data_IF_617679933058
#
_entry.id   IF_617679933058
#
_cell.length_a   1.000
_cell.length_b   1.000
_cell.length_c   1.000
_cell.angle_alpha   90.00
_cell.angle_beta   90.00
_cell.angle_gamma   90.00
#
_symmetry.space_group_name_H-M   'P 1'
#
loop_
_entity.id
_entity.type
_entity.pdbx_description
1 polymer ?
#
# COMPACT_ATOMS: atom_id res chain seq x y z
N UNK A 1 33.08 22.94 -7.89
CA UNK A 1 32.42 21.78 -7.90
C UNK A 1 31.32 21.48 -7.38
N UNK A 2 31.92 21.09 -6.09
CA UNK A 2 30.87 20.24 -4.91
C UNK A 2 29.76 21.54 -4.66
N UNK A 3 30.16 22.66 -4.82
CA UNK A 3 28.91 23.58 -4.16
C UNK A 3 27.67 23.88 -4.78
N UNK A 4 28.16 23.57 -6.43
CA UNK A 4 26.90 23.69 -7.26
C UNK A 4 26.22 22.52 -7.58
N UNK A 5 26.65 21.59 -7.66
CA UNK A 5 25.94 20.22 -7.34
C UNK A 5 24.91 20.56 -6.19
N UNK A 6 25.05 20.82 -5.10
CA UNK A 6 24.60 20.94 -3.90
C UNK A 6 23.77 22.30 -4.17
N UNK A 7 23.98 23.22 -4.41
CA UNK A 7 22.88 24.25 -4.88
C UNK A 7 22.11 23.48 -6.05
N UNK A 8 22.30 22.83 -7.03
CA UNK A 8 21.18 22.13 -7.60
C UNK A 8 20.46 21.42 -7.28
N UNK A 9 20.65 20.10 -5.65
CA UNK A 9 19.80 19.25 -5.15
C UNK A 9 18.83 19.89 -4.11
N UNK A 10 19.45 21.62 -3.98
CA UNK A 10 18.51 22.57 -2.83
C UNK A 10 17.60 23.12 -3.88
N UNK A 11 18.09 23.75 -4.98
CA UNK A 11 16.80 24.02 -5.73
C UNK A 11 15.49 22.72 -6.13
N UNK A 12 16.21 21.72 -6.65
CA UNK A 12 15.08 20.66 -7.32
C UNK A 12 14.55 20.27 -5.74
N UNK A 13 15.08 20.33 -4.44
CA UNK A 13 14.20 20.15 -3.29
C UNK A 13 13.40 21.25 -2.91
N UNK A 14 13.52 22.27 -2.85
CA UNK A 14 12.62 23.74 -3.29
C UNK A 14 11.27 23.28 -4.22
N UNK A 15 11.68 22.89 -5.41
CA UNK A 15 10.92 22.49 -6.48
C UNK A 15 10.01 21.26 -5.84
N UNK A 16 10.54 20.30 -4.96
CA UNK A 16 9.86 19.00 -4.51
C UNK A 16 8.38 19.69 -2.90
N UNK A 17 9.21 20.90 -2.81
CA UNK A 17 8.40 21.08 -1.31
C UNK A 17 7.15 21.84 -2.26
N UNK A 18 7.54 22.53 -3.45
CA UNK A 18 6.25 23.55 -4.01
C UNK A 18 5.44 22.63 -4.13
N UNK A 19 5.60 21.43 -4.68
CA UNK A 19 5.01 20.46 -5.73
C UNK A 19 4.20 19.80 -4.49
N UNK A 20 4.64 19.38 -3.28
CA UNK A 20 3.98 19.02 -2.03
C UNK A 20 3.35 20.21 -1.93
N UNK A 21 3.16 21.78 -1.77
CA UNK A 21 2.08 22.26 -0.94
C UNK A 21 0.92 22.18 -2.36
N UNK A 22 0.97 22.04 -3.49
CA UNK A 22 -0.02 21.48 -4.54
C UNK A 22 -0.90 20.11 -4.75
N UNK A 23 -0.13 19.48 -4.33
CA UNK A 23 -0.75 18.04 -3.73
C UNK A 23 -1.83 17.92 -2.57
N UNK A 24 -1.39 19.00 -1.82
CA UNK A 24 -2.35 19.16 -0.87
C UNK A 24 -3.41 19.75 -0.60
N UNK A 25 -3.62 20.61 -1.66
CA UNK A 25 -3.95 22.03 -1.98
C UNK A 25 -5.53 22.17 -3.16
N UNK A 26 -4.85 21.07 -4.47
CA UNK A 26 -5.45 20.90 -5.89
C UNK A 26 -6.66 19.72 -5.36
N UNK A 27 -7.42 19.23 -6.09
CA UNK A 27 -8.16 21.03 -6.89
C UNK A 27 -8.69 22.19 -6.14
N UNK A 28 -8.84 22.17 -4.63
CA UNK A 28 -10.09 23.24 -3.54
C UNK A 28 -8.96 24.24 -3.36
N UNK A 29 -7.85 24.74 -4.38
CA UNK A 29 -6.92 26.02 -4.03
C UNK A 29 -6.51 26.04 -3.10
N UNK A 30 -5.16 26.84 -3.61
CA UNK A 30 -4.73 27.75 -1.72
C UNK A 30 -5.40 27.96 -0.86
N UNK A 31 -5.37 27.65 0.60
CA UNK A 31 -5.94 28.20 1.22
C UNK A 31 -4.60 29.64 2.13
N UNK A 32 -4.95 30.81 2.98
CA UNK A 32 -4.14 31.63 3.32
C UNK A 32 -2.34 31.24 3.84
N UNK A 33 -2.55 30.27 4.70
CA UNK A 33 -1.42 29.62 5.12
C UNK A 33 -0.88 28.62 4.22
N UNK A 34 -1.45 27.75 3.16
CA UNK A 34 -0.80 27.12 2.36
C UNK A 34 -0.39 27.72 1.13
N UNK A 35 -0.69 29.01 1.33
CA UNK A 35 -0.26 30.48 -0.17
C UNK A 35 0.71 31.29 0.27
N UNK A 36 0.99 31.09 2.02
CA UNK A 36 2.23 31.90 2.45
C UNK A 36 3.33 30.97 2.29
N UNK A 37 3.33 29.24 2.68
CA UNK A 37 4.08 28.68 2.06
C UNK A 37 4.29 28.60 0.89
N UNK A 38 4.07 28.48 0.11
CA UNK A 38 4.11 28.49 -1.07
C UNK A 38 4.76 29.73 -1.61
N UNK A 39 4.43 30.66 -1.44
CA UNK A 39 5.32 31.94 -1.50
C UNK A 39 5.99 32.13 -1.15
N UNK A 40 6.58 31.69 0.12
CA UNK A 40 8.35 31.36 1.10
C UNK A 40 8.89 30.41 0.05
N UNK A 41 8.21 29.47 -0.07
CA UNK A 41 9.27 28.56 -0.96
C UNK A 41 9.94 29.40 -2.37
N UNK A 42 8.91 29.99 -3.10
CA UNK A 42 9.14 30.68 -4.25
C UNK A 42 10.44 31.51 -4.26
N UNK A 43 10.45 32.21 -3.23
CA UNK A 43 11.52 33.20 -2.43
C UNK A 43 12.98 32.11 -2.49
N UNK A 44 12.75 31.41 -1.62
CA UNK A 44 13.99 30.95 -1.69
C UNK A 44 14.38 30.43 -2.87
N UNK A 45 13.84 29.53 -3.38
CA UNK A 45 14.12 29.06 -5.30
C UNK A 45 14.43 29.83 -5.91
N UNK A 46 14.00 30.98 -5.85
CA UNK A 46 14.78 31.77 -6.64
C UNK A 46 15.74 32.50 -6.44
N UNK A 47 16.22 32.76 -4.68
CA UNK A 47 17.39 32.77 -4.15
C UNK A 47 18.75 31.85 -4.73
N UNK A 48 18.19 30.56 -4.61
CA UNK A 48 19.28 29.66 -5.05
C UNK A 48 19.28 29.51 -6.40
N UNK A 49 18.42 30.17 -7.37
CA UNK A 49 18.53 30.02 -8.68
C UNK A 49 19.43 31.36 -9.12
N UNK A 50 19.32 32.22 -8.31
CA UNK A 50 19.93 33.53 -8.10
C UNK A 50 21.84 33.21 -7.97
N UNK A 51 21.78 32.37 -7.14
CA UNK A 51 23.14 31.79 -6.63
C UNK A 51 23.92 30.66 -7.55
N UNK A 52 22.84 30.17 -8.30
CA UNK A 52 23.75 29.56 -9.34
C UNK A 52 23.78 30.13 -10.44
N UNK A 53 23.04 31.06 -10.73
CA UNK A 53 23.28 31.79 -12.24
C UNK A 53 24.59 32.96 -11.93
N UNK A 54 24.54 33.67 -10.69
CA UNK A 54 26.07 34.13 -9.95
C UNK A 54 27.64 33.27 -10.39
N UNK A 55 27.54 32.38 -10.11
CA UNK A 55 28.64 31.29 -9.94
C UNK A 55 29.04 31.20 -11.13
N UNK A 56 28.78 31.67 -12.40
CA UNK A 56 29.15 31.32 -13.88
C UNK A 56 28.90 31.14 -15.02
N UNK A 57 29.14 31.77 -16.12
CA UNK A 57 28.44 31.19 -17.42
C UNK A 57 27.47 30.60 -17.60
N UNK A 58 26.27 30.73 -18.23
CA UNK A 58 24.72 30.09 -18.36
C UNK A 58 25.45 28.63 -19.07
N UNK A 59 25.14 27.37 -18.21
CA UNK A 59 24.93 26.33 -18.23
C UNK A 59 23.28 25.81 -18.41
N UNK A 60 23.47 25.77 -19.76
CA UNK A 60 21.91 26.16 -20.19
C UNK A 60 21.10 24.81 -19.69
N UNK A 61 20.57 24.77 -18.33
CA UNK A 61 19.42 23.80 -17.58
C UNK A 61 18.94 22.95 -19.14
N UNK A 62 19.40 22.15 -19.65
CA UNK A 62 18.95 21.41 -20.50
C UNK A 62 17.31 21.05 -19.95
N UNK A 63 16.25 21.01 -20.79
CA UNK A 63 15.19 21.30 -20.65
C UNK A 63 15.07 19.44 -20.68
N UNK A 64 14.35 18.93 -19.26
CA UNK A 64 14.24 17.64 -18.79
C UNK A 64 13.41 17.27 -19.58
N UNK A 65 12.97 17.32 -20.75
CA UNK A 65 11.60 17.21 -21.50
C UNK A 65 11.26 15.49 -20.96
N UNK A 66 10.44 15.64 -20.29
CA UNK A 66 9.38 14.67 -20.04
C UNK A 66 9.24 13.82 -21.32
N UNK A 67 10.03 12.76 -21.65
CA UNK A 67 9.43 12.07 -22.70
C UNK A 67 8.34 11.23 -22.85
N UNK A 68 7.96 10.75 -21.26
CA UNK A 68 7.41 9.73 -20.72
C UNK A 68 6.05 10.51 -20.36
N UNK A 69 4.79 10.33 -20.78
CA UNK A 69 3.24 10.50 -20.36
C UNK A 69 2.81 10.31 -19.71
N UNK A 70 2.72 10.42 -18.11
CA UNK A 70 2.00 10.23 -17.16
C UNK A 70 0.56 10.52 -17.01
N UNK A 71 -0.58 9.27 -17.40
CA UNK A 71 -1.77 9.33 -17.45
C UNK A 71 -2.72 10.30 -16.27
N UNK A 72 -2.24 10.26 -15.12
CA UNK A 72 -2.85 10.76 -14.12
C UNK A 72 -1.89 11.52 -13.19
N UNK A 73 -1.88 12.78 -12.73
CA UNK A 73 -1.04 13.78 -12.21
C UNK A 73 -1.87 13.91 -10.74
N UNK A 74 -1.71 13.70 -9.45
CA UNK A 74 -1.95 13.76 -8.44
C UNK A 74 -2.06 15.19 -7.85
N UNK A 75 -0.80 15.86 -8.46
CA UNK A 75 -0.41 17.43 -7.91
C UNK A 75 -1.46 17.94 -8.45
N UNK A 76 -2.69 17.46 -9.11
CA UNK A 76 -3.81 18.54 -9.98
C UNK A 76 -5.01 17.81 -10.14
N UNK A 77 -5.33 16.42 -9.17
CA UNK A 77 -6.37 16.00 -8.88
C UNK A 77 -6.53 15.37 -7.32
N UNK A 78 -7.73 15.23 -7.02
CA UNK A 78 -8.01 14.17 -5.98
C UNK A 78 -8.19 13.08 -6.55
N UNK A 79 -7.28 12.46 -6.48
CA UNK A 79 -7.01 10.70 -6.19
C UNK A 79 -7.91 9.56 -5.57
N UNK A 80 -9.21 9.11 -6.03
CA UNK A 80 -9.82 8.77 -5.14
C UNK A 80 -9.12 6.83 -5.48
N UNK A 81 -8.44 6.60 -6.02
CA UNK A 81 -8.00 5.01 -6.81
C UNK A 81 -8.03 4.29 -5.56
N UNK A 82 -8.53 3.15 -5.46
CA UNK A 82 -8.87 2.26 -4.79
C UNK A 82 -7.48 1.41 -4.12
N UNK A 83 -6.51 1.36 -4.98
CA UNK A 83 -5.49 -0.06 -4.51
C UNK A 83 -4.33 0.91 -4.33
N UNK A 84 -4.21 2.44 -4.35
CA UNK A 84 -2.71 2.76 -3.72
C UNK A 84 -2.55 4.36 -3.04
N UNK A 85 -3.91 4.64 -2.62
CA UNK A 85 -4.56 6.11 -2.31
C UNK A 85 -3.63 5.65 -0.76
N UNK A 86 -2.66 5.52 -0.17
CA UNK A 86 -1.52 5.25 1.05
C UNK A 86 -0.36 5.00 0.56
N UNK A 87 0.41 4.90 -0.80
CA UNK A 87 1.26 4.27 -1.64
C UNK A 87 2.05 6.12 -2.37
N UNK A 88 1.30 6.71 -1.71
CA UNK A 88 1.89 7.96 -2.14
C UNK A 88 2.71 8.58 -1.62
N UNK A 89 3.89 9.00 -2.42
CA UNK A 89 5.29 8.84 -1.82
C UNK A 89 5.03 10.38 -0.68
N UNK A 90 6.39 10.09 0.25
CA UNK A 90 6.41 11.72 0.51
C UNK A 90 6.97 12.43 0.35
N UNK A 91 6.91 13.92 0.66
CA UNK A 91 8.33 14.66 0.08
C UNK A 91 9.57 14.11 0.59
N UNK A 92 9.70 13.57 1.55
CA UNK A 92 11.45 12.83 1.95
C UNK A 92 11.83 12.06 1.00
N UNK A 93 10.75 10.85 0.71
CA UNK A 93 11.20 10.08 0.17
C UNK A 93 11.12 10.47 -1.20
N UNK A 94 10.72 11.48 -2.00
CA UNK A 94 11.28 12.01 -3.52
C UNK A 94 12.11 12.60 -3.18
N UNK A 95 12.95 13.59 -2.76
CA UNK A 95 13.51 14.55 -2.28
C UNK A 95 15.19 12.91 -2.01
N UNK A 96 14.82 11.81 -1.33
CA UNK A 96 15.52 10.91 -1.31
C UNK A 96 15.95 10.43 -2.74
N UNK A 97 14.85 10.21 -3.22
CA UNK A 97 15.31 9.29 -4.52
C UNK A 97 16.03 9.91 -5.70
N UNK A 98 15.64 11.65 -5.70
CA UNK A 98 16.13 12.47 -5.96
C UNK A 98 17.92 12.35 -6.12
N UNK A 99 18.50 12.18 -4.59
CA UNK A 99 19.53 12.41 -4.45
C UNK A 99 20.62 10.90 -4.96
N UNK A 100 19.72 9.65 -4.74
CA UNK A 100 19.84 8.32 -4.68
C UNK A 100 20.26 8.19 -6.56
N UNK A 101 19.64 9.09 -7.43
CA UNK A 101 19.67 8.87 -8.44
C UNK A 101 20.42 7.93 -9.31
N UNK A 102 21.18 7.16 -8.91
CA UNK A 102 21.67 6.04 -9.23
C UNK A 102 20.64 3.92 -9.19
N UNK A 103 20.73 3.37 -10.23
CA UNK A 103 20.04 2.09 -10.22
C UNK A 103 21.04 1.02 -9.29
N UNK A 104 21.77 1.28 -7.99
CA UNK A 104 22.50 0.38 -7.61
C UNK A 104 21.87 -0.46 -6.35
N UNK A 105 21.60 -1.59 -6.36
CA UNK A 105 21.42 -2.29 -5.27
C UNK A 105 21.74 -2.37 -3.91
N UNK A 106 21.49 -2.64 -3.10
CA UNK A 106 21.60 -2.91 -1.63
C UNK A 106 21.83 -4.30 -1.03
N UNK A 107 22.91 -4.20 -0.51
CA UNK A 107 23.27 -5.47 0.54
C UNK A 107 22.64 -5.34 2.11
N UNK A 108 21.65 -6.52 3.15
CA UNK A 108 21.01 -6.19 3.79
C UNK A 108 20.86 -7.33 4.80
N UNK A 109 21.19 -8.76 3.99
CA UNK A 109 21.01 -9.66 4.23
C UNK A 109 22.16 -10.29 5.65
N UNK A 110 22.81 -9.38 5.06
CA UNK A 110 24.34 -10.06 6.08
C UNK A 110 24.47 -9.00 7.29
N UNK A 111 23.25 -8.44 7.79
CA UNK A 111 23.18 -7.34 8.39
C UNK A 111 24.80 -6.19 8.99
N UNK A 112 26.15 -6.47 7.60
CA UNK A 112 26.70 -5.48 7.26
C UNK A 112 26.51 -4.53 6.08
N UNK A 113 26.89 -3.40 6.34
CA UNK A 113 26.72 -2.80 5.13
C UNK A 113 27.70 -2.97 4.23
N UNK A 114 27.75 -3.21 2.59
CA UNK A 114 28.51 -3.78 1.70
C UNK A 114 29.05 -2.07 1.48
N UNK A 115 30.34 -2.04 1.44
CA UNK A 115 31.07 -0.83 1.20
C UNK A 115 30.67 -0.25 -0.17
N UNK A 116 29.84 -0.65 -0.84
CA UNK A 116 29.52 0.25 -2.06
C UNK A 116 27.38 0.85 -2.14
N UNK A 117 26.94 0.27 -1.07
CA UNK A 117 26.25 0.63 -0.43
C UNK A 117 26.11 2.30 0.02
N UNK A 118 24.77 2.83 -0.82
CA UNK A 118 24.70 4.08 -0.77
C UNK A 118 23.95 4.78 0.25
N UNK A 119 23.00 3.35 0.93
CA UNK A 119 22.66 4.09 2.43
C UNK A 119 23.36 3.56 3.35
N UNK A 120 24.00 4.65 4.02
CA UNK A 120 24.62 4.35 5.55
C UNK A 120 23.69 5.15 6.67
N UNK A 121 22.91 5.50 6.90
CA UNK A 121 22.18 5.90 7.61
C UNK A 121 20.60 6.27 7.72
N UNK A 122 19.33 5.48 8.23
CA UNK A 122 20.27 4.52 9.04
C UNK A 122 20.36 3.52 8.61
N UNK A 123 20.99 2.36 8.90
CA UNK A 123 21.34 1.18 8.26
C UNK A 123 20.12 0.12 8.11
N UNK A 124 20.47 -0.48 7.04
CA UNK A 124 19.22 -1.68 6.54
C UNK A 124 19.29 -1.96 7.19
N UNK A 125 19.93 -3.19 8.17
CA UNK A 125 19.21 -3.85 9.34
C UNK A 125 18.33 -2.88 10.52
N UNK A 126 19.18 -1.55 10.96
CA UNK A 126 18.35 -0.88 11.64
C UNK A 126 17.05 -0.56 11.44
N UNK A 127 16.59 -0.37 9.71
CA UNK A 127 15.67 -0.20 9.28
C UNK A 127 14.62 -1.44 9.78
N UNK A 128 15.16 -2.60 9.36
CA UNK A 128 14.96 -3.88 9.64
C UNK A 128 13.97 -3.94 10.88
N UNK A 129 14.89 -3.91 12.18
CA UNK A 129 14.66 -3.86 13.30
C UNK A 129 13.35 -2.94 13.61
N UNK A 130 13.37 -1.36 12.83
CA UNK A 130 11.97 -0.62 13.49
C UNK A 130 11.10 -1.14 12.72
N UNK A 131 11.23 -1.55 11.32
CA UNK A 131 9.99 -2.58 11.18
C UNK A 131 9.41 -3.32 12.06
N UNK A 132 10.13 -4.77 12.51
CA UNK A 132 9.78 -5.21 13.20
C UNK A 132 9.12 -4.63 14.82
N UNK A 133 9.59 -3.38 14.93
CA UNK A 133 8.83 -3.09 16.48
C UNK A 133 7.68 -2.70 15.70
N UNK A 134 7.47 -1.59 14.66
CA UNK A 134 6.51 -0.77 14.10
C UNK A 134 5.13 -2.20 14.22
N UNK A 135 5.50 -3.29 13.52
CA UNK A 135 4.12 -3.84 13.70
C UNK A 135 4.34 -5.06 15.08
N UNK A 136 4.91 -5.26 15.94
CA UNK A 136 5.02 -5.58 17.27
C UNK A 136 5.19 -7.03 16.49
N UNK A 137 6.33 -8.02 16.04
CA UNK A 137 6.81 -8.69 15.62
C UNK A 137 8.20 -8.43 16.37
N UNK A 138 8.86 -9.98 16.00
CA UNK A 138 10.25 -9.97 16.44
C UNK A 138 11.22 -9.90 15.34
N UNK A 139 11.16 -9.94 14.02
CA UNK A 139 11.40 -10.20 13.05
C UNK A 139 11.31 -9.74 11.45
N UNK A 140 11.81 -8.71 11.05
CA UNK A 140 11.54 -8.10 9.51
C UNK A 140 12.33 -8.21 9.01
N UNK A 141 12.03 -8.14 7.16
CA UNK A 141 12.26 -7.94 6.05
C UNK A 141 11.52 -6.65 5.31
N UNK A 142 12.27 -6.12 4.61
CA UNK A 142 11.26 -5.88 3.04
C UNK A 142 11.77 -6.71 2.03
N UNK A 143 10.64 -6.64 1.13
CA UNK A 143 10.63 -7.88 0.15
C UNK A 143 9.95 -7.01 -1.31
N UNK A 144 10.28 -7.50 -2.22
CA UNK A 144 9.90 -6.97 -3.47
C UNK A 144 8.53 -7.51 -3.55
N UNK A 145 7.93 -6.72 -3.07
CA UNK A 145 5.89 -6.46 -2.99
C UNK A 145 5.55 -7.25 -1.82
N UNK A 146 4.30 -7.37 -1.41
CA UNK A 146 3.45 -8.44 -0.40
C UNK A 146 3.66 -9.69 -1.01
N UNK A 147 3.86 -10.04 -2.63
CA UNK A 147 3.34 -11.30 -3.18
C UNK A 147 4.85 -12.01 -2.91
N UNK A 148 6.15 -11.80 -2.77
CA UNK A 148 7.32 -12.11 -2.46
C UNK A 148 7.30 -12.19 -1.09
N UNK A 149 6.59 -11.73 -0.19
CA UNK A 149 6.20 -12.13 1.34
C UNK A 149 5.48 -13.45 1.77
N UNK A 150 3.99 -13.46 0.78
CA UNK A 150 3.43 -14.77 0.45
C UNK A 150 4.25 -15.83 -0.19
N UNK A 151 5.21 -15.99 -0.93
CA UNK A 151 5.86 -16.76 -1.59
C UNK A 151 7.16 -17.08 -0.53
N UNK A 152 7.60 -16.47 0.33
CA UNK A 152 8.95 -16.69 1.09
C UNK A 152 7.75 -17.57 2.20
N UNK A 153 6.89 -17.17 2.93
CA UNK A 153 6.59 -17.76 3.77
C UNK A 153 5.91 -19.60 2.92
N UNK A 154 5.30 -19.11 1.87
CA UNK A 154 4.90 -20.56 1.41
C UNK A 154 5.91 -21.60 0.92
N UNK A 155 6.83 -20.99 0.37
CA UNK A 155 8.09 -21.68 -0.02
C UNK A 155 8.83 -22.78 1.42
N UNK A 156 8.32 -22.08 2.26
CA UNK A 156 8.99 -22.35 3.65
C UNK A 156 8.38 -23.57 4.51
N UNK A 157 6.69 -23.70 4.39
CA UNK A 157 5.99 -24.13 4.97
C UNK A 157 5.52 -25.67 3.99
N UNK A 158 5.21 -25.07 3.07
CA UNK A 158 4.46 -25.82 1.93
C UNK A 158 5.25 -27.11 1.10
N UNK A 159 5.06 -28.33 1.18
CA UNK A 159 5.69 -29.14 0.28
C UNK A 159 4.58 -29.37 -0.68
N UNK A 160 5.24 -29.67 -1.48
CA UNK A 160 4.07 -30.55 -3.10
C UNK A 160 2.54 -31.44 -2.10
N UNK A 161 1.77 -31.15 -2.51
CA UNK A 161 0.23 -32.15 -2.14
C UNK A 161 -0.05 -31.08 -0.80
N UNK A 162 0.39 -30.57 -0.07
CA UNK A 162 0.13 -29.90 1.03
C UNK A 162 -1.14 -29.03 1.47
N UNK A 163 -1.97 -29.13 2.06
CA UNK A 163 -3.33 -28.10 2.07
C UNK A 163 -2.52 -26.98 2.85
N UNK A 164 -3.05 -25.64 1.99
CA UNK A 164 -3.08 -24.24 3.05
C UNK A 164 -4.71 -23.64 2.48
N UNK A 165 -4.86 -23.12 4.01
CA UNK A 165 -6.21 -22.64 4.34
C UNK A 165 -6.02 -21.07 3.59
N UNK A 166 -6.86 -20.40 3.35
CA UNK A 166 -6.95 -19.37 2.53
C UNK A 166 -8.61 -19.11 2.80
N UNK A 167 -9.00 -17.16 2.35
CA UNK A 167 -10.23 -16.61 1.83
C UNK A 167 -10.94 -17.19 1.30
N UNK A 168 -11.82 -16.85 0.90
CA UNK A 168 -12.57 -17.05 -0.43
C UNK A 168 -12.97 -16.02 -1.28
N UNK A 169 -12.08 -14.88 0.00
CA UNK A 169 -11.61 -13.09 -0.74
C UNK A 169 -10.34 -12.98 -1.09
N UNK A 170 -9.60 -14.24 -0.55
CA UNK A 170 -8.13 -14.31 -0.66
C UNK A 170 -7.49 -13.06 -2.20
N UNK A 171 -6.80 -12.26 -2.19
CA UNK A 171 -6.08 -12.34 -3.54
C UNK A 171 -5.23 -13.14 -4.42
N UNK A 172 -5.55 -13.11 -5.32
CA UNK A 172 -4.88 -14.06 -6.81
C UNK A 172 -3.29 -14.53 -6.21
N UNK A 173 -2.76 -13.24 -5.41
CA UNK A 173 -1.24 -13.33 -5.40
C UNK A 173 -1.24 -14.86 -4.03
N UNK A 174 -1.77 -14.66 -3.41
CA UNK A 174 -2.28 -16.25 -2.08
C UNK A 174 -2.17 -17.34 -2.58
N UNK A 175 -2.85 -17.51 -3.55
CA UNK A 175 -3.25 -18.90 -4.60
C UNK A 175 -1.39 -19.02 -5.34
N UNK A 176 -1.28 -18.05 -6.19
CA UNK A 176 0.16 -18.19 -6.69
C UNK A 176 0.94 -18.20 -5.83
N UNK A 177 1.42 -17.83 -4.70
CA UNK A 177 2.05 -18.00 -3.69
C UNK A 177 2.06 -19.76 -3.30
N UNK A 178 0.44 -20.43 -3.24
CA UNK A 178 0.40 -21.64 -2.35
C UNK A 178 0.98 -22.73 -3.62
N UNK A 179 0.15 -22.43 -5.44
CA UNK A 179 0.55 -22.98 -6.29
C UNK A 179 2.08 -23.44 -6.73
N UNK A 180 3.27 -22.10 -6.49
CA UNK A 180 3.94 -22.19 -6.71
C UNK A 180 5.01 -23.04 -5.96
N UNK A 181 4.45 -23.05 -4.53
CA UNK A 181 5.48 -24.20 -3.58
C UNK A 181 4.65 -25.38 -3.93
N UNK A 182 4.04 -26.06 -4.88
CA UNK A 182 3.20 -26.90 -5.15
C UNK A 182 1.61 -27.79 -4.22
N UNK A 183 1.74 -26.53 -3.20
CA UNK A 183 0.98 -26.68 -2.29
C UNK A 183 -0.72 -27.13 -3.27
N UNK A 184 -1.99 -27.13 -2.28
CA UNK A 184 -2.99 -26.97 -2.94
C UNK A 184 -4.13 -25.75 -1.69
N UNK A 185 -4.61 -24.75 -2.31
CA UNK A 185 -5.52 -24.05 -1.79
C UNK A 185 -7.03 -24.76 -1.06
N UNK A 186 -7.36 -24.39 -0.43
CA UNK A 186 -8.69 -24.48 0.55
C UNK A 186 -9.30 -23.12 0.87
N UNK A 187 -10.64 -23.13 0.63
CA UNK A 187 -11.00 -21.63 0.99
C UNK A 187 -12.10 -22.14 1.86
N UNK A 188 -12.15 -20.92 3.04
CA UNK A 188 -13.26 -20.68 3.98
C UNK A 188 -14.17 -20.17 3.29
N UNK A 189 -15.91 -20.27 3.38
CA UNK A 189 -16.24 -19.80 3.09
C UNK A 189 -16.92 -18.61 3.85
N UNK A 190 -17.68 -17.81 3.16
CA UNK A 190 -18.21 -16.49 3.78
C UNK A 190 -19.18 -16.32 4.59
N UNK A 191 -19.61 -16.04 5.54
CA UNK A 191 -20.93 -15.99 6.09
C UNK A 191 -21.93 -14.67 5.47
N UNK A 192 -23.53 -14.39 5.65
CA UNK A 192 -23.70 -13.57 4.86
C UNK A 192 -23.31 -12.25 4.87
N UNK A 193 -22.27 -11.55 5.88
CA UNK A 193 -21.58 -10.16 6.22
C UNK A 193 -20.30 -9.97 5.20
N UNK A 194 -20.10 -11.05 4.37
CA UNK A 194 -18.69 -11.40 3.92
C UNK A 194 -17.86 -11.32 4.50
N UNK A 195 -18.07 -11.99 5.47
CA UNK A 195 -16.74 -12.07 6.03
C UNK A 195 -16.32 -13.90 6.69
N UNK A 196 -15.07 -13.91 6.71
CA UNK A 196 -14.33 -15.44 7.18
C UNK A 196 -14.96 -15.35 8.73
N UNK A 197 -14.98 -16.79 9.53
CA UNK A 197 -14.92 -16.33 11.14
C UNK A 197 -14.35 -17.93 11.10
N UNK A 198 -14.07 -17.22 12.34
CA UNK A 198 -13.32 -18.58 13.44
C UNK A 198 -13.64 -19.96 13.55
N UNK A 199 -15.23 -19.96 13.21
CA UNK A 199 -15.89 -21.56 13.20
C UNK A 199 -15.62 -21.79 11.59
N UNK A 200 -16.30 -21.10 10.70
CA UNK A 200 -15.56 -21.72 9.30
C UNK A 200 -14.34 -22.10 9.25
N UNK A 201 -13.45 -21.44 9.42
CA UNK A 201 -12.02 -21.70 9.45
C UNK A 201 -11.71 -22.94 10.49
N UNK A 202 -12.31 -23.03 11.77
CA UNK A 202 -12.37 -24.31 11.92
C UNK A 202 -12.83 -25.52 11.74
N UNK A 203 -13.71 -25.58 11.08
CA UNK A 203 -15.05 -26.20 10.24
C UNK A 203 -14.14 -27.18 9.03
N UNK A 204 -13.35 -26.11 8.21
CA UNK A 204 -12.79 -26.21 6.96
C UNK A 204 -11.21 -27.22 7.31
N UNK A 205 -10.81 -26.75 8.65
CA UNK A 205 -9.17 -27.62 9.03
C UNK A 205 -9.90 -29.09 9.04
N UNK A 206 -11.20 -28.94 9.87
CA UNK A 206 -11.67 -30.51 9.83
C UNK A 206 -11.75 -31.32 8.73
N UNK A 207 -12.35 -30.33 8.05
CA UNK A 207 -12.49 -31.01 6.38
C UNK A 207 -11.70 -31.34 6.06
N UNK A 208 -10.66 -30.78 5.69
CA UNK A 208 -9.43 -30.99 5.10
C UNK A 208 -8.79 -32.12 5.66
N UNK A 209 -8.50 -32.41 7.05
CA UNK A 209 -8.02 -33.57 7.96
C UNK A 209 -8.78 -34.81 7.16
N UNK A 210 -10.17 -34.81 7.38
CA UNK A 210 -10.75 -35.90 7.10
C UNK A 210 -10.65 -36.42 5.36
N UNK A 211 -10.53 -35.20 4.53
CA UNK A 211 -10.53 -35.79 3.32
C UNK A 211 -9.32 -35.70 3.00
N UNK A 212 -8.15 -35.63 3.78
CA UNK A 212 -6.88 -35.77 3.39
C UNK A 212 -6.21 -36.77 4.37
N UNK A 213 -6.29 -36.77 5.47
CA UNK A 213 -5.96 -37.48 6.68
C UNK A 213 -4.52 -36.50 7.55
N UNK A 214 -4.48 -35.48 6.93
CA UNK A 214 -3.44 -34.27 7.19
C UNK A 214 -3.86 -33.19 7.65
N UNK A 215 -3.43 -32.54 8.63
CA UNK A 215 -3.49 -30.75 8.74
C UNK A 215 -3.38 -30.35 7.64
N UNK A 216 -3.84 -28.87 7.26
CA UNK A 216 -3.50 -28.25 6.73
C UNK A 216 -2.40 -27.11 7.19
N UNK A 217 -1.43 -26.83 6.71
CA UNK A 217 0.52 -26.49 7.29
C UNK A 217 0.48 -24.94 7.25
N UNK A 218 -0.70 -24.55 6.90
CA UNK A 218 -0.29 -22.75 6.72
C UNK A 218 -2.26 -22.26 6.62
N UNK A 219 -2.72 -20.81 7.41
CA UNK A 219 -3.68 -20.28 7.43
C UNK A 219 -3.34 -18.93 7.14
N UNK A 220 -3.45 -18.53 5.86
CA UNK A 220 -3.50 -17.29 5.59
C UNK A 220 -4.52 -16.56 5.00
N UNK A 221 -4.88 -15.30 5.65
CA UNK A 221 -6.17 -14.61 5.80
C UNK A 221 -5.86 -13.23 5.40
N UNK A 222 -6.75 -12.30 4.89
CA UNK A 222 -6.95 -10.87 5.08
C UNK A 222 -7.13 -10.35 6.46
N UNK A 223 -6.71 -9.04 6.64
CA UNK A 223 -7.26 -8.43 7.49
C UNK A 223 -8.44 -7.43 7.26
N UNK A 224 -8.57 -7.00 6.35
CA UNK A 224 -9.35 -6.21 5.26
C UNK A 224 -9.01 -6.89 4.24
N UNK A 225 -10.37 -7.70 3.41
CA UNK A 225 -10.02 -7.93 2.27
C UNK A 225 -10.31 -6.86 0.97
N UNK A 226 -9.68 -6.99 -0.14
CA UNK A 226 -9.30 -6.31 -1.11
C UNK A 226 -10.94 -5.97 -2.35
N UNK A 227 -12.06 -7.23 -1.49
CA UNK A 227 -13.17 -7.17 -2.40
C UNK A 227 -14.25 -5.80 -2.04
N UNK A 228 -14.07 -6.15 -0.58
CA UNK A 228 -15.60 -5.46 0.37
C UNK A 228 -14.42 -4.29 1.20
N UNK A 229 -13.32 -4.70 2.10
CA UNK A 229 -12.89 -3.82 2.62
C UNK A 229 -13.29 -4.29 4.02
N UNK A 230 -13.89 -5.30 4.64
CA UNK A 230 -14.37 -5.91 5.68
C UNK A 230 -13.68 -6.27 6.91
N UNK A 231 -13.63 -6.13 7.74
CA UNK A 231 -12.90 -6.25 9.04
C UNK A 231 -13.08 -7.76 9.01
N UNK A 232 -11.73 -8.49 9.70
CA UNK A 232 -11.80 -9.91 9.91
C UNK A 232 -11.68 -9.96 11.07
N UNK A 233 -12.16 -11.06 11.91
CA UNK A 233 -11.31 -10.99 13.30
C UNK A 233 -10.19 -12.17 12.97
N UNK A 234 -9.25 -11.50 13.09
CA UNK A 234 -7.78 -12.21 12.64
C UNK A 234 -7.73 -13.19 14.11
N UNK A 235 -7.87 -12.35 15.29
CA UNK A 235 -7.53 -12.60 16.52
C UNK A 235 -7.88 -13.90 17.20
N UNK A 236 -9.38 -14.06 16.25
CA UNK A 236 -10.30 -15.64 16.52
C UNK A 236 -9.97 -16.60 15.46
N UNK A 237 -9.89 -16.44 14.20
CA UNK A 237 -8.87 -16.70 13.62
C UNK A 237 -7.53 -17.57 13.75
N UNK A 238 -6.72 -16.69 14.39
CA UNK A 238 -5.45 -16.66 14.72
C UNK A 238 -5.57 -18.17 15.92
N UNK A 239 -6.44 -18.16 17.08
CA UNK A 239 -6.66 -18.27 18.21
C UNK A 239 -6.93 -20.21 17.87
N UNK A 240 -8.00 -20.22 16.55
CA UNK A 240 -8.40 -21.37 16.10
C UNK A 240 -7.21 -22.27 15.14
N UNK A 241 -6.26 -21.96 14.52
CA UNK A 241 -5.69 -22.18 14.02
C UNK A 241 -4.41 -23.12 14.88
N UNK A 242 -4.47 -21.76 15.77
CA UNK A 242 -3.13 -22.71 17.20
C UNK A 242 -3.59 -23.25 17.50
N UNK A 243 -5.07 -23.95 17.70
CA UNK A 243 -5.35 -25.33 18.86
C UNK A 243 -5.07 -26.45 17.49
N UNK A 244 -4.66 -26.40 16.73
CA UNK A 244 -4.24 -26.99 15.69
C UNK A 244 -2.63 -27.58 15.14
N UNK A 245 -2.58 -26.61 15.89
CA UNK A 245 -0.84 -26.16 16.17
C UNK A 245 -0.51 -25.88 14.47
N UNK A 246 -0.87 -24.84 13.68
CA UNK A 246 -1.24 -24.48 12.10
C UNK A 246 -0.92 -22.57 12.16
N UNK A 247 0.21 -22.78 11.82
CA UNK A 247 0.96 -20.85 11.92
C UNK A 247 -0.58 -19.99 10.81
N UNK A 248 -0.36 -19.25 11.29
CA UNK A 248 -1.19 -17.72 10.84
C UNK A 248 -0.61 -16.75 10.38
N UNK A 249 -0.50 -16.51 8.89
CA UNK A 249 0.10 -15.27 7.94
C UNK A 249 -1.28 -14.48 7.94
N UNK A 250 -0.68 -13.14 8.49
CA UNK A 250 -1.60 -12.22 8.16
C UNK A 250 -1.56 -11.37 7.21
N UNK A 251 -2.45 -11.04 6.14
CA UNK A 251 -2.15 -10.44 5.04
C UNK A 251 -2.75 -9.05 5.50
N UNK A 252 -1.63 -8.00 5.73
CA UNK A 252 -1.54 -6.59 5.98
C UNK A 252 -1.75 -5.86 4.86
N UNK A 253 -1.86 -6.13 3.32
CA UNK A 253 -1.48 -5.30 2.01
C UNK A 253 -2.43 -4.08 2.43
N UNK A 254 -3.22 -4.16 3.22
CA UNK A 254 -4.10 -2.69 3.53
C UNK A 254 -4.43 -2.46 4.89
N UNK A 255 -3.26 -2.77 5.96
CA UNK A 255 -3.13 -2.60 6.88
C UNK A 255 -1.84 -1.56 7.43
N UNK A 256 -1.04 -2.58 7.17
CA UNK A 256 0.51 -2.25 7.38
C UNK A 256 0.77 -0.96 7.09
N UNK A 257 0.84 0.23 7.51
CA UNK A 257 1.68 1.57 7.27
C UNK A 257 0.05 2.11 6.76
N UNK A 258 -1.13 1.94 7.45
CA UNK A 258 -2.26 3.09 7.20
C UNK A 258 -2.94 2.77 8.55
N UNK A 259 -3.35 1.90 9.32
CA UNK A 259 -3.20 1.71 10.52
C UNK A 259 -2.63 0.74 11.74
N UNK A 260 -2.71 0.77 12.68
CA UNK A 260 -1.67 0.29 13.86
C UNK A 260 -2.12 -1.58 13.53
N UNK A 261 -0.73 -1.72 13.44
CA UNK A 261 -0.66 -3.38 13.19
C UNK A 261 -0.30 -4.03 14.46
N UNK A 262 -0.48 -4.91 15.49
CA UNK A 262 0.20 -5.58 16.14
C UNK A 262 0.08 -7.18 16.17
N UNK A 263 1.19 -7.37 15.49
CA UNK A 263 1.21 -9.22 15.20
C UNK A 263 1.08 -9.59 16.05
N UNK A 264 1.77 -9.62 17.37
CA UNK A 264 2.12 -10.80 18.32
C UNK A 264 0.33 -10.55 19.01
N UNK A 265 -0.22 -9.35 19.36
CA UNK A 265 -1.34 -9.14 19.98
C UNK A 265 -2.51 -10.39 19.29
N UNK A 266 -2.51 -10.08 17.92
CA UNK A 266 -3.49 -10.97 16.99
C UNK A 266 -3.34 -12.17 17.01
N UNK A 267 -2.07 -12.31 17.68
CA UNK A 267 -1.30 -14.15 17.60
C UNK A 267 -1.04 -14.64 16.08
N UNK A 268 -0.14 -13.36 15.39
CA UNK A 268 0.26 -14.16 13.93
C UNK A 268 1.73 -14.24 14.34
N UNK A 269 1.93 -15.33 13.11
CA UNK A 269 2.95 -16.12 12.95
C UNK A 269 3.99 -15.40 12.10
N UNK A 270 3.14 -14.37 11.10
CA UNK A 270 3.62 -14.07 9.57
C UNK A 270 3.03 -12.70 10.22
N UNK A 271 3.51 -11.72 9.33
CA UNK A 271 2.56 -10.54 8.79
C UNK A 271 3.59 -10.01 7.65
N UNK A 272 2.68 -9.90 6.57
CA UNK A 272 3.05 -9.28 5.30
C UNK A 272 2.55 -7.85 4.35
N UNK A 273 2.93 -7.07 4.82
CA UNK A 273 2.67 -5.95 4.26
C UNK A 273 2.50 -5.47 2.97
N UNK A 274 2.32 -4.66 1.74
CA UNK A 274 2.08 -3.72 0.93
C UNK A 274 3.15 -2.44 0.86
N UNK A 275 4.16 -2.65 0.13
CA UNK A 275 5.29 -1.06 0.69
C UNK A 275 4.35 0.00 -0.77
N UNK A 276 3.85 -0.46 -1.82
CA UNK A 276 3.48 0.17 -2.86
C UNK A 276 1.47 1.02 -2.28
N UNK A 277 1.31 0.06 -1.92
CA UNK A 277 -0.06 0.36 -1.24
C UNK A 277 -0.34 0.75 -0.17
N UNK A 278 0.43 1.12 1.09
CA UNK A 278 0.26 1.41 2.31
C UNK A 278 1.56 2.16 3.28
N UNK A 279 2.82 2.04 2.43
CA UNK A 279 4.05 2.42 2.86
C UNK A 279 4.69 3.32 2.23
N UNK A 280 3.69 4.23 1.83
CA UNK A 280 4.44 5.26 1.05
C UNK A 280 5.76 4.95 0.16
N UNK A 281 5.61 4.08 -0.47
CA UNK A 281 7.11 3.46 -1.30
C UNK A 281 7.06 3.09 -2.78
N UNK A 282 8.18 3.09 -3.45
CA UNK A 282 8.36 2.87 -4.92
C UNK A 282 7.89 1.19 -4.94
N UNK A 283 7.12 1.36 -6.16
CA UNK A 283 6.71 -0.21 -6.02
C UNK A 283 7.99 -0.86 -6.80
N UNK A 284 8.17 -2.56 -6.74
CA UNK A 284 7.68 -3.00 -5.85
C UNK A 284 8.29 -3.57 -4.62
N UNK A 285 7.42 -2.91 -3.45
CA UNK A 285 7.55 -3.35 -1.87
C UNK A 285 7.05 -3.56 -1.28
N UNK A 286 7.73 -4.33 -0.08
CA UNK A 286 6.52 -4.82 1.10
C UNK A 286 7.51 -5.51 2.10
N UNK A 287 6.70 -5.49 2.98
CA UNK A 287 7.49 -6.18 4.24
C UNK A 287 6.80 -7.49 4.86
N UNK A 288 7.81 -8.16 4.86
CA UNK A 288 7.59 -9.39 5.81
C UNK A 288 8.05 -9.71 7.04
N UNK A 289 7.34 -9.65 8.24
CA UNK A 289 7.77 -9.93 9.35
C UNK A 289 6.99 -11.17 10.01
N UNK A 290 7.45 -11.40 11.43
CA UNK A 290 7.50 -13.28 11.69
C UNK A 290 8.02 -12.75 13.11
N UNK A 291 7.24 -13.80 13.54
CA UNK A 291 7.96 -14.49 15.29
C UNK A 291 9.45 -15.15 15.09
N UNK A 292 10.52 -15.02 16.35
CA UNK A 292 11.58 -15.54 16.32
C UNK A 292 11.53 -17.41 16.41
N UNK A 293 10.31 -18.00 16.90
CA UNK A 293 10.24 -19.45 16.37
C UNK A 293 10.47 -19.64 14.93
N UNK A 294 9.53 -18.41 13.96
CA UNK A 294 9.95 -19.04 12.46
C UNK A 294 10.96 -18.42 11.24
N UNK A 295 11.52 -17.69 12.09
CA UNK A 295 12.66 -16.96 11.41
C UNK A 295 13.95 -17.87 11.17
N UNK A 296 14.25 -18.93 11.67
CA UNK A 296 15.31 -19.64 11.39
C UNK A 296 14.70 -20.21 10.32
N UNK A 297 13.57 -20.72 9.83
CA UNK A 297 13.13 -21.36 8.61
C UNK A 297 12.94 -20.91 7.53
N UNK A 298 12.57 -18.76 7.75
CA UNK A 298 12.19 -18.47 6.75
C UNK A 298 13.19 -17.35 6.62
N UNK A 299 14.10 -17.56 6.89
CA UNK A 299 15.54 -17.01 6.84
C UNK A 299 16.55 -17.41 6.57
N UNK A 300 16.42 -19.36 6.41
CA UNK A 300 17.44 -19.92 6.71
C UNK A 300 18.44 -19.57 5.37
N UNK A 301 20.08 -19.46 5.20
CA UNK A 301 20.69 -19.49 4.30
C UNK A 301 21.12 -20.47 3.61
N UNK A 302 21.46 -20.32 2.26
CA UNK A 302 21.65 -21.58 1.37
C UNK A 302 23.10 -22.76 2.09
N UNK A 303 22.75 -23.87 2.54
CA UNK A 303 23.64 -25.11 2.29
C UNK A 303 24.20 -25.25 0.51
N UNK A 304 23.87 -24.52 -0.22
CA UNK A 304 24.46 -25.56 -1.33
C UNK A 304 25.76 -24.93 -1.41
N UNK A 305 26.85 -26.02 -2.32
CA UNK A 305 27.85 -26.08 -2.73
C UNK A 305 28.22 -26.15 -4.13
N UNK A 306 28.86 -25.41 -4.57
CA UNK A 306 29.21 -25.69 -5.92
C UNK A 306 29.98 -26.79 -6.04
N UNK A 307 29.81 -27.54 -7.27
CA UNK A 307 30.20 -29.11 -7.08
C UNK A 307 31.66 -29.20 -8.15
N UNK A 308 32.13 -27.80 -8.83
CA UNK A 308 32.76 -27.61 -9.58
C UNK A 308 34.29 -26.69 -8.31
N UNK A 309 33.58 -25.58 -8.23
CA UNK A 309 33.96 -24.63 -7.40
C UNK A 309 34.16 -24.54 -6.04
N UNK A 310 33.55 -25.62 -5.82
CA UNK A 310 33.45 -25.25 -4.33
C UNK A 310 32.97 -24.35 -3.22
N UNK A 311 32.42 -23.44 -3.92
CA UNK A 311 32.03 -21.90 -3.70
C UNK A 311 30.57 -22.14 -2.84
N UNK A 312 30.49 -21.49 -1.52
CA UNK A 312 29.68 -21.53 -0.40
C UNK A 312 29.39 -20.21 -0.10
N UNK A 313 28.04 -20.00 -0.11
CA UNK A 313 27.21 -18.73 0.40
C UNK A 313 26.38 -18.58 1.45
N UNK A 314 26.88 -19.13 2.60
CA UNK A 314 26.10 -19.33 3.91
C UNK A 314 25.53 -17.98 4.16
N UNK A 315 25.85 -16.99 3.99
CA UNK A 315 25.62 -15.80 4.76
C UNK A 315 23.92 -15.16 3.63
N UNK A 316 23.61 -15.97 2.95
CA UNK A 316 22.90 -15.50 2.20
C UNK A 316 21.10 -16.09 2.01
N UNK A 317 20.53 -15.08 2.78
CA UNK A 317 19.10 -16.07 2.90
C UNK A 317 18.41 -16.43 1.28
N UNK A 318 18.02 -17.56 1.65
CA UNK A 318 17.58 -18.25 0.18
C UNK A 318 16.40 -17.62 -0.09
N UNK A 319 15.45 -17.34 0.91
CA UNK A 319 13.67 -16.76 0.61
C UNK A 319 13.92 -15.05 0.22
N UNK A 320 14.52 -14.62 0.98
CA UNK A 320 15.12 -13.19 0.22
C UNK A 320 15.90 -13.23 -0.98
N UNK A 321 16.11 -14.06 -1.57
CA UNK A 321 17.05 -14.54 -3.09
C UNK A 321 18.29 -13.66 -3.09
N UNK A 322 19.01 -14.07 -0.94
CA UNK A 322 20.61 -13.70 -1.08
C UNK A 322 20.28 -11.91 -0.93
N UNK A 323 21.24 -11.29 -1.03
CA UNK A 323 21.23 -10.08 -1.42
C UNK A 323 21.09 -9.26 -2.93
N UNK A 324 20.62 -8.20 -2.61
CA UNK A 324 19.95 -7.24 -4.02
C UNK A 324 18.37 -6.75 -3.59
N UNK A 325 18.65 -6.33 -2.89
CA UNK A 325 17.21 -4.92 -2.79
C UNK A 325 17.31 -3.89 -3.51
N UNK A 326 16.43 -3.61 -3.94
CA UNK A 326 16.08 -2.59 -4.98
C UNK A 326 16.05 -1.50 -4.18
N UNK A 327 17.44 -1.16 -4.26
CA UNK A 327 17.65 0.24 -3.47
C UNK A 327 17.03 1.38 -3.86
N UNK A 328 16.60 1.88 -4.29
CA UNK A 328 15.62 2.96 -4.46
C UNK A 328 14.05 2.58 -3.83
N UNK A 329 13.68 1.67 -4.18
CA UNK A 329 12.49 1.19 -3.34
C UNK A 329 12.58 1.20 -1.99
N UNK A 330 13.92 -0.04 -1.71
CA UNK A 330 14.28 0.48 0.18
C UNK A 330 13.98 1.96 0.57
N UNK A 331 15.07 2.87 -0.37
CA UNK A 331 15.59 3.74 0.06
C UNK A 331 14.36 5.05 0.35
N UNK A 332 12.97 4.63 -0.25
CA UNK A 332 11.96 5.60 -0.57
C UNK A 332 10.90 4.81 0.58
N UNK A 333 10.91 3.45 0.92
CA UNK A 333 10.32 2.78 2.11
C UNK A 333 10.88 3.51 3.58
N UNK A 334 12.20 3.75 3.83
CA UNK A 334 13.17 4.21 4.67
C UNK A 334 12.99 5.71 4.76
N UNK A 335 12.45 6.34 4.01
CA UNK A 335 12.47 7.73 3.53
C UNK A 335 11.21 8.39 4.59
N UNK A 336 10.47 7.68 4.05
CA UNK A 336 8.85 7.87 4.24
C UNK A 336 8.55 7.41 5.51
N UNK A 337 8.79 6.50 5.98
CA UNK A 337 8.62 5.23 7.50
C UNK A 337 8.63 6.88 8.48
N UNK A 338 9.55 7.41 9.28
CA UNK A 338 8.65 8.56 10.45
C UNK A 338 7.24 8.75 9.82
N UNK A 339 6.94 9.22 8.56
CA UNK A 339 5.86 10.04 8.00
C UNK A 339 4.61 8.70 8.35
N UNK A 340 4.63 7.49 8.06
CA UNK A 340 4.15 6.51 8.11
C UNK A 340 3.80 6.15 9.26
N UNK A 341 4.93 6.03 10.38
CA UNK A 341 4.30 5.75 11.55
C UNK A 341 3.58 7.06 12.19
N UNK A 342 3.77 8.31 12.00
CA UNK A 342 3.07 9.34 12.67
C UNK A 342 1.15 9.01 12.26
N UNK A 343 1.35 8.89 10.79
CA UNK A 343 -0.05 8.79 10.16
C UNK A 343 -0.50 8.13 10.65
N UNK A 344 -0.19 6.18 11.35
CA UNK A 344 -0.90 5.21 11.12
C UNK A 344 -1.61 5.52 12.85
N UNK A 345 -1.16 6.54 13.55
CA UNK A 345 -1.63 7.10 14.85
C UNK A 345 -2.87 7.59 14.59
N UNK A 346 -3.31 8.38 13.32
CA UNK A 346 -4.49 9.06 13.00
C UNK A 346 -5.42 8.49 12.39
N UNK A 347 -5.65 7.02 12.32
CA UNK A 347 -5.88 6.08 11.75
C UNK A 347 -7.78 6.36 12.36
N UNK A 348 -8.38 6.48 13.09
CA UNK A 348 -9.64 6.92 13.25
C UNK A 348 -9.94 8.47 12.61
N UNK A 349 -9.15 9.53 12.60
CA UNK A 349 -9.66 10.34 11.68
C UNK A 349 -10.25 9.77 10.15
N UNK A 350 -9.04 8.97 9.84
CA UNK A 350 -9.36 8.68 8.06
C UNK A 350 -10.60 7.97 8.04
N UNK A 351 -11.03 6.95 8.92
CA UNK A 351 -12.46 6.62 9.24
C UNK A 351 -13.07 7.36 9.21
N UNK A 352 -13.14 8.51 10.00
CA UNK A 352 -14.30 9.41 10.06
C UNK A 352 -14.62 10.63 8.88
N UNK A 353 -13.35 10.69 7.85
CA UNK A 353 -13.62 11.08 6.70
C UNK A 353 -14.40 10.19 5.58
N UNK A 354 -13.89 9.03 5.68
CA UNK A 354 -14.48 8.17 5.10
C UNK A 354 -15.84 8.07 4.98
N UNK A 355 -16.50 7.71 6.48
CA UNK A 355 -17.99 7.74 7.28
C UNK A 355 -18.63 8.65 6.63
N UNK A 356 -18.11 10.20 6.56
CA UNK A 356 -18.63 11.22 6.22
C UNK A 356 -18.74 11.40 4.92
N UNK A 357 -18.03 10.92 3.97
CA UNK A 357 -18.16 10.92 2.42
C UNK A 357 -19.33 9.49 2.18
N UNK A 358 -19.40 8.77 2.52
CA UNK A 358 -20.21 7.57 2.83
C UNK A 358 -21.88 8.00 3.21
N UNK A 359 -21.85 8.44 4.04
CA UNK A 359 -23.03 9.39 4.49
C UNK A 359 -23.87 10.37 3.38
N UNK A 360 -22.75 11.25 3.00
CA UNK A 360 -23.23 11.55 1.92
C UNK A 360 -23.68 11.38 1.11
N UNK A 361 -22.80 10.50 0.23
CA UNK A 361 -23.07 9.28 -0.75
C UNK A 361 -24.96 8.28 -0.83
N UNK A 362 -24.87 7.92 0.33
CA UNK A 362 -25.99 7.45 0.72
C UNK A 362 -27.07 8.15 0.42
N UNK A 363 -27.39 9.32 0.62
CA UNK A 363 -28.19 11.03 0.61
C UNK A 363 -28.61 10.92 -1.03
N UNK A 364 -28.09 9.94 -1.79
CA UNK A 364 -28.17 9.68 -3.09
C UNK A 364 -29.03 8.63 -3.52
N UNK A 365 -30.78 8.95 -3.74
CA UNK A 365 -31.07 8.11 -3.93
C UNK A 365 -31.02 6.54 -4.60
N UNK A 366 -31.16 5.44 -4.54
CA UNK A 366 -30.87 4.44 -5.04
C UNK A 366 -28.96 4.15 -4.53
N UNK A 367 -28.29 4.66 -3.92
CA UNK A 367 -27.16 4.41 -3.89
C UNK A 367 -27.23 3.52 -2.82
N UNK A 368 -26.22 2.14 -2.48
CA UNK A 368 -25.92 1.98 -1.09
C UNK A 368 -24.25 1.13 -0.90
N UNK A 369 -24.31 0.96 0.15
CA UNK A 369 -22.75 0.74 0.68
C UNK A 369 -22.68 -0.68 0.42
N UNK A 370 -21.51 -1.72 -0.13
CA UNK A 370 -21.56 -3.39 -0.16
C UNK A 370 -20.11 -3.90 0.74
N UNK A 371 -19.92 -2.98 0.93
CA UNK A 371 -19.08 -2.55 2.49
C UNK A 371 -19.29 -3.13 3.80
N UNK A 372 -18.84 -3.63 5.16
CA UNK A 372 -19.26 -3.16 6.05
C UNK A 372 -19.69 -1.74 6.19
N UNK A 373 -21.11 -1.27 7.14
CA UNK A 373 -21.33 -0.28 7.65
C UNK A 373 -21.95 0.04 9.09
N UNK A 374 -21.20 1.38 9.89
CA UNK A 374 -20.17 2.31 9.30
C UNK A 374 -18.77 1.77 8.91
N UNK A 375 -18.64 2.58 8.04
CA UNK A 375 -17.20 1.78 7.46
C UNK A 375 -16.09 1.99 8.98
N UNK A 376 -15.16 0.97 8.85
CA UNK A 376 -13.87 0.87 9.63
C UNK A 376 -12.86 0.60 9.04
N UNK A 377 -13.09 1.04 7.60
CA UNK A 377 -11.83 1.37 6.65
C UNK A 377 -12.02 2.33 5.87
N UNK A 378 -11.01 2.75 5.03
CA UNK A 378 -11.17 4.15 3.72
C UNK A 378 -11.50 3.48 2.56
N UNK A 379 -10.82 2.48 2.14
CA UNK A 379 -11.62 1.43 1.14
C UNK A 379 -13.25 1.64 1.05
N UNK A 380 -13.83 1.43 0.10
CA UNK A 380 -15.06 1.31 0.20
C UNK A 380 -15.43 0.69 -0.71
N UNK A 381 -16.33 -0.57 -1.35
CA UNK A 381 -17.00 -1.21 -2.14
C UNK A 381 -18.98 -0.26 -1.78
N UNK A 382 -19.07 0.30 -3.28
CA UNK A 382 -20.18 0.48 -3.70
C UNK A 382 -20.94 0.59 -4.43
N UNK A 383 -22.70 0.21 -4.23
CA UNK A 383 -23.67 -0.03 -5.69
C UNK A 383 -24.47 0.89 -5.98
N UNK A 384 -24.40 1.31 -6.61
CA UNK A 384 -25.10 2.86 -7.52
C UNK A 384 -25.46 2.41 -8.77
N UNK A 385 -25.77 0.85 -9.10
CA UNK A 385 -27.09 0.56 -9.77
C UNK A 385 -28.38 1.40 -10.15
N UNK A 386 -29.02 1.47 -8.35
CA UNK A 386 -30.33 2.68 -8.54
C UNK A 386 -30.02 4.08 -8.83
N UNK A 387 -28.99 4.48 -8.68
CA UNK A 387 -28.45 5.81 -8.87
C UNK A 387 -28.06 6.30 -10.75
N UNK A 388 -26.28 6.44 -10.01
CA UNK A 388 -25.32 6.52 -11.25
C UNK A 388 -25.56 5.41 -12.50
N UNK A 389 -26.16 4.28 -12.44
CA UNK A 389 -26.37 3.18 -13.35
C UNK A 389 -27.98 3.70 -14.09
N UNK A 390 -28.47 4.25 -13.28
CA UNK A 390 -29.41 4.58 -14.37
C UNK A 390 -29.49 5.66 -15.18
N UNK A 391 -28.75 6.72 -14.64
CA UNK A 391 -28.01 7.65 -15.60
C UNK A 391 -27.39 7.30 -17.37
N UNK A 392 -26.37 6.22 -16.95
CA UNK A 392 -25.59 5.30 -17.66
C UNK A 392 -26.27 4.57 -19.09
N UNK A 393 -27.40 4.16 -18.63
CA UNK A 393 -28.47 3.76 -19.75
C UNK A 393 -28.95 4.24 -20.90
N UNK A 394 -29.48 5.42 -20.49
CA UNK A 394 -29.26 6.73 -21.21
C UNK A 394 -28.61 7.47 -21.67
N UNK A 395 -27.76 7.61 -21.45
CA UNK A 395 -26.86 8.67 -21.65
C UNK A 395 -25.37 8.18 -22.71
N UNK A 396 -25.15 9.26 -23.73
CA UNK A 396 -24.74 8.68 -25.13
C UNK A 396 -23.50 8.52 -24.56
N UNK A 397 -22.73 9.04 -23.37
CA UNK A 397 -21.52 8.04 -22.84
C UNK A 397 -21.08 6.91 -22.00
N UNK A 398 -22.65 6.11 -21.92
CA UNK A 398 -22.74 5.67 -21.23
C UNK A 398 -22.12 5.71 -19.70
N UNK A 399 -21.73 4.81 -19.11
CA UNK A 399 -20.93 4.64 -18.19
C UNK A 399 -19.76 5.64 -17.70
N UNK A 400 -19.04 5.88 -18.69
CA UNK A 400 -17.76 7.16 -18.72
C UNK A 400 -18.41 8.40 -18.65
N UNK A 401 -19.92 8.11 -18.48
CA UNK A 401 -20.53 10.30 -18.47
C UNK A 401 -19.85 10.47 -16.39
N UNK A 402 -19.70 9.25 -15.92
CA UNK A 402 -19.44 9.66 -14.17
C UNK A 402 -18.27 10.09 -14.06
N UNK A 403 -17.17 9.04 -15.50
CA UNK A 403 -15.66 9.30 -14.97
C UNK A 403 -15.30 10.78 -15.94
N UNK A 404 -16.24 11.22 -16.84
CA UNK A 404 -15.85 12.95 -17.91
C UNK A 404 -16.61 13.67 -16.17
N UNK A 405 -17.62 13.51 -15.80
CA UNK A 405 -18.41 14.39 -14.88
C UNK A 405 -16.69 14.50 -13.97
N UNK A 406 -16.54 13.63 -12.90
CA UNK A 406 -15.41 13.60 -12.28
C UNK A 406 -14.16 14.08 -12.41
N UNK A 407 -13.87 13.82 -13.73
CA UNK A 407 -12.76 14.30 -14.17
C UNK A 407 -12.47 15.83 -14.53
N UNK A 408 -13.67 16.20 -15.33
CA UNK A 408 -14.01 17.91 -15.37
C UNK A 408 -13.83 18.61 -14.05
N UNK A 409 -13.77 18.08 -13.08
CA UNK A 409 -13.78 18.84 -11.83
C UNK A 409 -12.57 17.69 -10.81
N UNK A 410 -11.94 17.57 -11.03
CA UNK A 410 -10.31 17.35 -10.83
C UNK A 410 -10.37 16.33 -10.01
N UNK A 411 -11.69 15.09 -9.90
CA UNK A 411 -11.08 13.65 -9.50
C UNK A 411 -11.12 12.78 -10.28
N UNK A 412 -10.40 12.08 -10.18
CA UNK A 412 -9.98 10.71 -11.00
C UNK A 412 -9.46 9.59 -9.87
N UNK A 413 -9.19 8.33 -10.63
CA UNK A 413 -8.90 7.10 -9.67
C UNK A 413 -10.01 6.03 -9.75
N UNK A 414 -11.15 6.11 -10.40
CA UNK A 414 -12.06 5.38 -10.42
C UNK A 414 -12.64 4.52 -11.87
N UNK A 415 -12.89 3.60 -11.78
CA UNK A 415 -12.49 2.60 -12.89
C UNK A 415 -13.38 3.09 -14.08
N UNK A 416 -13.14 4.16 -15.06
CA UNK A 416 -13.59 4.35 -16.25
C UNK A 416 -14.49 3.49 -16.89
N UNK A 417 -16.34 3.95 -16.55
CA UNK A 417 -17.10 3.13 -16.88
C UNK A 417 -17.95 2.56 -16.52
N UNK A 418 -17.40 2.57 -14.78
CA UNK A 418 -18.14 1.48 -13.78
C UNK A 418 -19.34 2.65 -13.29
N UNK A 419 -19.75 2.21 -13.03
CA UNK A 419 -21.08 2.92 -12.58
C UNK A 419 -22.15 1.83 -11.84
N UNK A 420 -22.33 0.54 -11.69
CA UNK A 420 -23.15 -0.35 -10.96
C UNK A 420 -21.94 -0.62 -9.66
N UNK A 421 -21.52 -1.18 -9.30
CA UNK A 421 -20.47 -1.60 -8.17
C UNK A 421 -19.26 -1.18 -8.61
N UNK A 422 -18.54 -0.19 -7.96
CA UNK A 422 -17.01 0.12 -7.77
C UNK A 422 -16.12 0.23 -6.39
N UNK A 423 -15.31 0.58 -6.54
CA UNK A 423 -14.00 0.72 -5.07
C UNK A 423 -13.70 2.25 -4.94
N UNK A 424 -13.62 2.86 -3.99
CA UNK A 424 -12.97 4.20 -3.94
C UNK A 424 -11.70 3.73 -2.61
N UNK A 425 -11.23 4.85 -2.69
CA UNK A 425 -10.42 5.03 -1.22
C UNK A 425 -10.43 6.52 -0.85
N UNK A 426 -10.78 6.98 0.39
CA UNK A 426 -10.44 8.10 0.66
C UNK A 426 -8.99 8.38 1.45
N UNK A 427 -8.44 7.37 1.57
CA UNK A 427 -7.25 7.44 2.66
C UNK A 427 -6.04 9.00 2.39
N UNK A 428 -5.66 9.45 3.19
CA UNK A 428 -4.97 10.40 2.87
C UNK A 428 -5.39 12.18 2.17
N UNK A 429 -7.00 12.22 2.02
CA UNK A 429 -7.74 13.15 1.84
C UNK A 429 -8.31 13.85 3.14
N UNK A 430 -7.72 15.25 2.93
CA UNK A 430 -7.88 16.37 4.27
C UNK A 430 -9.31 16.33 4.22
N UNK A 431 -9.75 17.29 5.46
CA UNK A 431 -11.51 17.75 5.84
C UNK A 431 -12.30 18.26 4.66
N UNK A 432 -11.30 18.93 3.80
CA UNK A 432 -12.10 19.88 2.81
C UNK A 432 -11.75 19.21 2.09
N UNK A 433 -11.05 18.02 1.14
CA UNK A 433 -10.98 17.56 0.33
C UNK A 433 -12.14 16.43 0.09
N UNK A 434 -12.35 16.00 1.05
CA UNK A 434 -13.11 14.91 1.51
C UNK A 434 -14.50 15.40 1.30
N UNK A 435 -14.61 16.60 1.67
CA UNK A 435 -16.13 17.62 1.55
C UNK A 435 -16.39 17.83 0.06
N UNK A 436 -15.35 18.46 -0.48
CA UNK A 436 -15.37 19.11 -1.56
C UNK A 436 -16.19 17.62 -2.61
N UNK A 437 -15.34 16.62 -2.47
CA UNK A 437 -15.98 14.87 -3.30
C UNK A 437 -16.98 14.32 -2.86
N UNK A 438 -17.34 14.75 -1.62
CA UNK A 438 -18.76 14.61 -1.42
C UNK A 438 -20.06 15.30 -2.20
N UNK A 439 -19.23 16.53 -2.01
CA UNK A 439 -20.07 17.62 -2.62
C UNK A 439 -20.19 17.72 -4.45
N UNK A 440 -18.91 17.21 -5.21
CA UNK A 440 -19.21 16.83 -6.73
C UNK A 440 -19.64 15.59 -6.60
N UNK A 441 -20.02 14.72 -5.81
CA UNK A 441 -20.79 13.63 -5.91
C UNK A 441 -22.17 14.07 -5.88
N UNK A 442 -22.69 14.96 -4.67
CA UNK A 442 -23.88 15.71 -4.94
C UNK A 442 -24.59 16.58 -6.30
N UNK A 443 -23.57 17.42 -6.83
CA UNK A 443 -23.87 18.24 -7.83
C UNK A 443 -23.94 17.36 -9.30
N UNK A 444 -23.55 16.38 -9.20
CA UNK A 444 -23.50 14.91 -10.48
C UNK A 444 -24.41 14.50 -9.90
N UNK A 445 -25.11 14.16 -9.00
CA UNK A 445 -26.68 13.29 -8.66
C UNK A 445 -27.63 14.72 -9.28
N UNK A 446 -27.38 15.65 -8.59
CA UNK A 446 -28.50 16.94 -9.26
C UNK A 446 -28.48 17.00 -10.15
N UNK A 447 -27.38 17.24 -11.05
CA UNK A 447 -27.12 17.67 -12.87
C UNK A 447 -27.78 16.56 -13.38
N UNK A 448 -28.19 15.46 -13.02
CA UNK A 448 -28.50 14.18 -13.92
C UNK A 448 -30.06 14.22 -13.48
N UNK A 449 -30.78 14.86 -12.14
CA UNK A 449 -31.85 15.16 -11.63
C UNK A 449 -32.08 13.38 -10.65
N UNK A 450 -31.17 12.75 -10.25
CA UNK A 450 -31.31 12.03 -9.23
C UNK A 450 -31.68 12.59 -8.23
N UNK A 451 -32.94 12.27 -7.12
CA UNK A 451 -33.05 12.28 -5.80
C UNK A 451 -31.81 12.21 -4.93
N UNK A 452 -32.02 13.47 -3.97
CA UNK A 452 -30.91 14.04 -3.00
C UNK A 452 -31.75 14.00 -1.67
N UNK A 453 -31.32 13.63 -0.52
CA UNK A 453 -31.59 13.46 0.46
C UNK A 453 -31.11 14.97 1.82
N UNK A 454 -32.38 15.82 2.10
CA UNK A 454 -31.55 17.37 2.84
C UNK A 454 -30.48 16.34 4.23
#
# INVERSE_FOLDING_TARGET
>A
MTIRIQKTFEALFALEEIRGIFRESLPTGLDPEEDAKFRQRIADLKAIVADLEAGTGATKVTKIAGTIDVRTREEESINIQPIQAAGRLTTEARKALISYGDGYSTCDACRKPFRLDKISKPGIADFHDDLAKFVNMDIARVVPGARRGFQAVASTLVNKGDSVIVSALAHYTEFLAVENAGGIVREVPLNEKNLVTAEATAQKIEEVKTETGKLPVLVMIDHYDYQFANEHDIAAIAKVSHQYDIPLLYNGAYTVGVMPVDGKKIGADFVVGSGQKSMASVAPSGVLAMTEEWAPKALRTTAMVGDLTKRKFGIKEVEMLGCTLMGGTLLSMMASFPSVKARTLKWDEEVKRSNFFIDRLLKISGSKVLSEYPRKHTLTKVDTTGSFDTIAQTHKRRGFYLSDELSSRGIVGEFAGATRTWKLNTYGLSDKKVRYLADVFTEVAEKHELPVSL
#
